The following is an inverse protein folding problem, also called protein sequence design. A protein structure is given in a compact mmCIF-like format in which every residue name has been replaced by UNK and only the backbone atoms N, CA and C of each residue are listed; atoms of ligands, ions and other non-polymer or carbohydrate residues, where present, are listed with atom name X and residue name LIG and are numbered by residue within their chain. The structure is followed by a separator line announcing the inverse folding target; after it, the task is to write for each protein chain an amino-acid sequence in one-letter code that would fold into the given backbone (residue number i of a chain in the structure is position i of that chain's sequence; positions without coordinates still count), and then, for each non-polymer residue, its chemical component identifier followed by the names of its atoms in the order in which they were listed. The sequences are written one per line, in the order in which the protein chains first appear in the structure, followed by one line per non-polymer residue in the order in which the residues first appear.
data_IF_144513689741
#
_entry.id   IF_144513689741
#
_cell.length_a   1.000
_cell.length_b   1.000
_cell.length_c   1.000
_cell.angle_alpha   90.00
_cell.angle_beta   90.00
_cell.angle_gamma   90.00
#
_symmetry.space_group_name_H-M   'P 1'
#
loop_
_entity.id
_entity.type
_entity.pdbx_description
1 polymer ?
#
# COMPACT_ATOMS: atom_id res chain seq x y z
N UNK A 1 -9.06 12.63 -11.02
CA UNK A 1 -7.57 11.35 -10.62
C UNK A 1 -8.71 10.23 -11.48
N UNK A 2 -7.01 10.21 -12.52
CA UNK A 2 -7.59 8.62 -13.14
C UNK A 2 -7.81 7.70 -12.14
N UNK A 3 -8.88 6.74 -12.56
CA UNK A 3 -9.07 5.06 -12.16
C UNK A 3 -7.68 4.30 -12.28
N UNK A 4 -7.34 3.78 -11.26
CA UNK A 4 -6.06 2.77 -11.48
C UNK A 4 -6.28 1.56 -12.54
N UNK A 5 -7.49 1.44 -12.85
CA UNK A 5 -7.96 0.11 -14.09
C UNK A 5 -8.09 1.00 -14.97
N UNK A 6 -7.35 2.20 -15.03
CA UNK A 6 -7.62 3.10 -16.72
C UNK A 6 -6.18 2.93 -17.36
N UNK A 7 -5.19 2.88 -16.08
CA UNK A 7 -3.70 2.70 -16.74
C UNK A 7 -3.45 1.77 -17.25
N UNK A 8 -2.05 2.22 -17.93
CA UNK A 8 -1.45 0.96 -19.35
C UNK A 8 -1.57 -0.31 -18.06
N UNK A 9 -1.45 -1.32 -18.11
CA UNK A 9 -0.37 -2.53 -17.07
C UNK A 9 0.44 -2.54 -16.67
N UNK A 10 1.86 -1.80 -17.81
CA UNK A 10 3.33 -1.23 -16.77
C UNK A 10 3.13 -0.44 -15.47
N UNK A 11 2.46 0.34 -15.72
CA UNK A 11 2.06 1.50 -14.66
C UNK A 11 1.27 1.21 -13.70
N UNK A 12 0.57 0.02 -13.97
CA UNK A 12 -0.56 -0.27 -12.63
C UNK A 12 0.35 -1.19 -11.85
N UNK A 13 1.35 -1.89 -12.72
CA UNK A 13 2.48 -2.65 -12.18
C UNK A 13 2.93 -1.86 -10.78
N UNK A 14 3.68 -0.79 -11.49
CA UNK A 14 4.54 0.24 -10.52
C UNK A 14 3.93 0.89 -9.74
N UNK A 15 2.89 0.76 -9.50
CA UNK A 15 1.73 1.67 -8.71
C UNK A 15 1.61 0.64 -8.09
N UNK A 16 1.04 -0.41 -7.60
CA UNK A 16 1.30 -1.09 -6.69
C UNK A 16 2.46 -1.28 -5.73
N UNK A 17 3.66 -0.94 -6.28
CA UNK A 17 5.00 -0.79 -5.66
C UNK A 17 4.95 0.62 -4.47
N UNK A 18 3.62 1.19 -4.86
CA UNK A 18 3.74 2.16 -3.76
C UNK A 18 2.62 2.37 -2.46
N UNK A 19 3.10 1.81 -1.34
CA UNK A 19 1.85 1.96 -0.14
C UNK A 19 0.78 2.89 -0.49
N UNK A 20 0.97 4.27 -1.08
CA UNK A 20 -0.13 5.11 -0.94
C UNK A 20 -1.27 4.45 -1.93
N UNK A 21 -0.35 3.66 -2.94
CA UNK A 21 -1.99 3.09 -3.83
C UNK A 21 -3.55 2.21 -3.26
N UNK A 22 -2.49 1.36 -2.40
CA UNK A 22 -3.82 0.57 -1.60
C UNK A 22 -4.76 1.49 -0.43
N UNK A 23 -3.62 2.51 -0.37
CA UNK A 23 -5.04 3.29 0.85
C UNK A 23 -5.45 4.05 -0.01
N UNK A 24 -4.91 4.60 -1.00
CA UNK A 24 -6.22 5.59 -1.75
C UNK A 24 -6.99 4.76 -2.90
N UNK A 25 -6.80 3.37 -3.03
CA UNK A 25 -7.74 2.73 -3.95
C UNK A 25 -9.01 2.16 -2.91
N UNK A 26 -8.28 2.02 -1.63
CA UNK A 26 -9.50 1.38 -0.56
C UNK A 26 -10.19 2.57 0.06
N UNK A 27 -9.98 3.48 0.11
CA UNK A 27 -10.54 4.98 0.29
C UNK A 27 -11.31 5.18 -0.77
N UNK A 28 -11.63 4.92 -2.11
CA UNK A 28 -12.33 5.14 -3.29
C UNK A 28 -13.27 4.31 -2.82
N UNK A 29 -13.10 3.15 -2.34
CA UNK A 29 -14.12 2.17 -2.74
C UNK A 29 -15.14 2.59 -1.81
N UNK A 30 -14.77 2.73 -0.24
CA UNK A 30 -15.63 2.91 0.35
C UNK A 30 -16.23 4.34 0.74
N UNK A 31 -15.60 5.63 -0.09
CA UNK A 31 -16.31 6.89 0.14
C UNK A 31 -16.52 7.14 -1.53
N UNK A 32 -16.53 6.48 -2.56
CA UNK A 32 -17.25 6.61 -3.54
C UNK A 32 -18.29 6.02 -3.92
N UNK A 33 -17.81 4.28 -3.75
CA UNK A 33 -18.65 3.12 -3.93
C UNK A 33 -19.16 2.82 -2.99
N UNK A 34 -19.36 3.03 -2.03
CA UNK A 34 -20.45 2.69 -0.15
C UNK A 34 -19.78 0.76 -0.79
N UNK A 35 -18.94 0.60 -1.32
CA UNK A 35 -18.58 -0.79 -0.91
C UNK A 35 -17.25 -1.29 -0.03
N UNK A 36 -17.10 -2.39 0.19
CA UNK A 36 -16.24 -2.86 1.01
C UNK A 36 -14.66 -2.67 -0.09
N UNK A 37 -13.56 -2.12 0.86
CA UNK A 37 -12.68 -2.24 0.14
C UNK A 37 -12.06 -3.91 -0.05
N UNK A 38 -11.40 -3.70 -1.09
CA UNK A 38 -10.98 -5.14 -1.49
C UNK A 38 -9.79 -5.43 -0.24
N UNK A 39 -10.23 -6.96 -0.09
CA UNK A 39 -9.46 -7.62 0.74
C UNK A 39 -7.95 -7.67 0.41
N UNK A 40 -7.42 -7.52 -0.80
CA UNK A 40 -6.05 -7.27 -1.45
C UNK A 40 -5.47 -5.95 -1.11
N UNK A 41 -6.14 -4.89 -1.44
CA UNK A 41 -5.79 -4.04 -0.85
C UNK A 41 -5.34 -3.86 0.63
N UNK A 42 -5.97 -4.16 1.36
CA UNK A 42 -5.94 -4.23 3.20
C UNK A 42 -4.62 -5.22 3.62
N UNK A 43 -4.48 -6.44 2.69
CA UNK A 43 -3.61 -7.52 2.53
C UNK A 43 -2.44 -6.64 2.16
N UNK A 44 -2.44 -5.82 1.18
CA UNK A 44 -0.95 -5.40 0.33
C UNK A 44 -0.67 -4.07 1.71
N UNK A 45 -1.43 -3.41 1.70
CA UNK A 45 -1.01 -1.93 2.60
C UNK A 45 -0.41 -2.83 4.30
N UNK A 46 -0.94 -3.63 4.89
CA UNK A 46 -0.74 -4.21 5.85
C UNK A 46 1.05 -4.97 5.88
N UNK A 47 0.86 -6.01 4.46
CA UNK A 47 2.38 -6.24 4.46
C UNK A 47 3.40 -5.10 4.44
N UNK A 48 3.05 -3.83 3.78
CA UNK A 48 4.27 -2.73 3.72
C UNK A 48 4.39 -1.99 5.23
N UNK A 49 2.95 -2.12 5.75
CA UNK A 49 3.30 -1.87 6.99
C UNK A 49 4.51 -2.21 8.08
N UNK A 50 3.98 -3.95 8.27
CA UNK A 50 5.02 -4.60 8.80
C UNK A 50 6.06 -4.57 8.29
N UNK A 51 6.44 -4.78 6.66
CA UNK A 51 7.50 -4.77 5.85
C UNK A 51 8.53 -3.56 6.64
N UNK A 52 7.81 -2.02 6.50
CA UNK A 52 8.25 -0.68 7.06
C UNK A 52 9.00 -0.96 8.50
N UNK A 53 7.75 -1.52 9.80
CA UNK A 53 8.41 -1.23 11.18
C UNK A 53 9.11 -2.32 10.97
N UNK A 54 9.51 -3.67 10.39
CA UNK A 54 10.77 -4.62 10.72
C UNK A 54 11.79 -4.05 9.99
N UNK A 55 11.91 -3.12 9.43
CA UNK A 55 12.94 -2.57 8.91
C UNK A 55 13.35 -1.19 9.57
N UNK A 56 12.61 -0.71 10.25
CA UNK A 56 12.64 0.30 11.16
C UNK A 56 13.30 0.13 12.11
N UNK A 57 12.46 -1.41 12.75
CA UNK A 57 13.02 -2.22 14.31
C UNK A 57 14.66 -2.45 13.74
N UNK A 58 15.33 -3.24 12.65
CA UNK A 58 16.48 -3.89 12.04
C UNK A 58 17.16 -2.56 12.82
N UNK A 59 16.83 -1.15 11.71
CA UNK A 59 17.77 0.12 12.01
C UNK A 59 17.93 0.25 12.98
N UNK A 60 16.83 0.34 13.71
CA UNK A 60 17.28 0.88 15.74
C UNK A 60 18.04 -0.31 16.26
N UNK A 61 18.03 -1.41 16.12
CA UNK A 61 18.84 -2.73 16.50
C UNK A 61 20.54 -2.59 16.33
N UNK A 62 20.50 -2.04 14.94
CA UNK A 62 21.74 -1.35 14.18
C UNK A 62 22.19 -0.14 14.79
N UNK A 63 21.65 0.78 15.16
CA UNK A 63 22.29 1.62 15.63
C UNK A 63 22.36 1.64 17.25
N UNK A 64 21.67 1.21 17.99
CA UNK A 64 21.65 0.89 19.49
C UNK A 64 23.24 -0.34 19.77
N UNK A 65 24.14 -0.98 18.90
CA UNK A 65 24.64 -1.72 18.83
C UNK A 65 25.72 -1.32 17.95
N UNK A 66 25.99 0.03 18.00
CA UNK A 66 27.53 1.38 17.59
C UNK A 66 27.44 2.05 18.75
#
# INVERSE_FOLDING_TARGET
IIPLDRLLEPVQAVSFLLPATYGISALQDVVFRATQPAFLLIAGLGLYTLAGAFASWLAARNHIAR
#
